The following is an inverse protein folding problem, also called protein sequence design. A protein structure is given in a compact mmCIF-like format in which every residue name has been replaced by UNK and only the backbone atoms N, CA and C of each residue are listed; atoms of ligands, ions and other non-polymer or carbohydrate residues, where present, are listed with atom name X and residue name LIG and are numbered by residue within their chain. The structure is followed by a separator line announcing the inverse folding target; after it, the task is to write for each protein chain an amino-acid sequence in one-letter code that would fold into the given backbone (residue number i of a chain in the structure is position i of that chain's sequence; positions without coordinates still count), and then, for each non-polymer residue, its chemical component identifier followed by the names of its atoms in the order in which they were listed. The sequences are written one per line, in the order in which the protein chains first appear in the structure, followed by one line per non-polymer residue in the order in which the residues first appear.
data_IF_199889790325
#
_entry.id   IF_199889790325
#
_cell.length_a   1.000
_cell.length_b   1.000
_cell.length_c   1.000
_cell.angle_alpha   90.00
_cell.angle_beta   90.00
_cell.angle_gamma   90.00
#
_symmetry.space_group_name_H-M   'P 1'
#
loop_
_entity.id
_entity.type
_entity.pdbx_description
1 polymer ?
#
# COMPACT_ATOMS: atom_id res chain seq x y z
N UNK A 1 -5.02 10.39 23.57
CA UNK A 1 -4.38 10.45 22.19
C UNK A 1 -4.09 8.73 21.97
N UNK A 2 -4.71 8.13 21.06
CA UNK A 2 -4.62 6.93 20.24
C UNK A 2 -4.05 6.92 18.86
N UNK A 3 -2.95 6.19 19.10
CA UNK A 3 -2.22 6.84 17.26
C UNK A 3 -2.80 6.03 16.34
N UNK A 4 -3.23 6.62 15.45
CA UNK A 4 -3.77 6.25 14.18
C UNK A 4 -2.78 5.32 13.20
N UNK A 5 -2.31 4.49 13.93
CA UNK A 5 -1.84 3.26 13.03
C UNK A 5 -2.31 2.45 12.62
N UNK A 6 -3.74 2.48 12.03
CA UNK A 6 -4.82 1.72 11.98
C UNK A 6 -5.88 1.60 10.63
N UNK A 7 -5.16 2.52 9.57
CA UNK A 7 -5.56 2.74 8.89
C UNK A 7 -5.29 2.03 6.89
N UNK A 8 -3.98 2.63 6.77
CA UNK A 8 -3.25 2.53 6.00
C UNK A 8 -2.40 1.06 6.06
N UNK A 9 -2.26 0.70 7.45
CA UNK A 9 -1.41 -0.28 7.56
C UNK A 9 -2.20 -1.53 7.36
N UNK A 10 -3.76 -1.39 7.68
CA UNK A 10 -5.10 -2.43 7.57
C UNK A 10 -5.09 -2.93 5.93
N UNK A 11 -4.99 -1.54 5.11
CA UNK A 11 -5.55 -1.41 4.07
C UNK A 11 -4.31 -2.37 3.46
N UNK A 12 -2.78 -2.07 3.32
CA UNK A 12 -1.49 -2.82 2.81
C UNK A 12 -1.52 -4.14 3.50
N UNK A 13 -1.65 -4.43 4.49
CA UNK A 13 -2.03 -5.71 5.13
C UNK A 13 -2.91 -6.69 4.14
N UNK A 14 -4.35 -5.74 4.00
CA UNK A 14 -5.77 -6.35 3.20
C UNK A 14 -4.97 -6.74 2.02
N UNK A 15 -4.28 -5.42 1.26
CA UNK A 15 -4.27 -5.77 -0.11
C UNK A 15 -2.45 -6.97 -0.67
N UNK A 16 -1.88 -7.06 0.60
CA UNK A 16 -0.79 -7.92 0.63
C UNK A 16 -1.03 -9.18 1.12
N UNK A 17 -1.84 -9.61 1.39
CA UNK A 17 -2.31 -11.03 2.31
C UNK A 17 -2.47 -12.22 0.85
N UNK A 18 -1.62 -13.35 1.74
CA UNK A 18 -0.82 -14.37 0.84
C UNK A 18 -2.21 -15.45 0.97
N UNK A 19 -2.78 -14.82 1.48
CA UNK A 19 -4.24 -15.80 1.17
C UNK A 19 -5.04 -15.17 0.10
N UNK A 20 -5.22 -14.09 -0.92
CA UNK A 20 -5.39 -13.01 -1.82
C UNK A 20 -5.75 -14.03 -2.90
N UNK A 21 -7.26 -14.63 -3.70
CA UNK A 21 -7.02 -15.55 -4.92
C UNK A 21 -6.48 -14.45 -6.19
N UNK A 22 -6.75 -13.61 -5.82
CA UNK A 22 -6.70 -12.24 -6.97
C UNK A 22 -6.17 -10.57 -6.15
N UNK A 23 -5.65 -9.44 -6.92
CA UNK A 23 -5.43 -8.57 -6.78
C UNK A 23 -6.99 -7.63 -6.12
N UNK A 24 -6.66 -7.14 -4.63
CA UNK A 24 -7.56 -6.13 -4.23
C UNK A 24 -7.54 -5.03 -4.55
N UNK A 25 -8.14 -4.25 -6.05
CA UNK A 25 -7.45 -3.10 -6.13
C UNK A 25 -8.46 -2.42 -5.30
N UNK A 26 -9.43 -2.70 -4.64
CA UNK A 26 -10.21 -1.51 -3.71
C UNK A 26 -9.26 -1.12 -2.83
N UNK A 27 -8.68 -2.26 -1.94
CA UNK A 27 -7.93 -1.49 -1.04
C UNK A 27 -6.48 -1.08 -1.71
N UNK A 28 -6.08 -1.17 -2.89
CA UNK A 28 -4.65 -0.58 -3.20
C UNK A 28 -5.28 0.53 -3.71
N UNK A 29 -6.45 0.90 -4.30
CA UNK A 29 -7.26 2.42 -4.45
C UNK A 29 -7.46 3.44 -2.90
N UNK A 30 -7.76 2.79 -2.65
CA UNK A 30 -7.56 3.24 -0.65
C UNK A 30 -6.41 4.11 -0.30
N UNK A 31 -5.23 3.24 -0.56
CA UNK A 31 -3.84 3.60 0.20
C UNK A 31 -3.86 4.53 -1.39
N UNK A 32 -3.51 4.12 -2.11
CA UNK A 32 -3.68 5.87 -2.94
C UNK A 32 -4.31 7.31 -2.95
N UNK A 33 -5.61 6.69 -2.38
CA UNK A 33 -6.54 8.06 -1.92
C UNK A 33 -6.03 8.68 -0.18
N UNK A 34 -5.39 8.00 0.31
CA UNK A 34 -5.10 7.93 2.32
C UNK A 34 -3.32 8.84 1.70
N UNK A 35 -2.54 8.64 0.64
CA UNK A 35 -1.36 8.83 0.38
C UNK A 35 -1.85 10.50 -0.28
N UNK A 36 -2.32 10.75 -1.38
CA UNK A 36 -2.72 11.89 -2.13
C UNK A 36 -3.65 12.94 -1.34
N UNK A 37 -4.29 12.60 -0.28
CA UNK A 37 -5.17 13.42 0.77
C UNK A 37 -3.91 13.94 1.98
N UNK A 38 -2.86 13.30 1.73
CA UNK A 38 -1.76 13.65 2.87
C UNK A 38 -1.90 12.71 4.34
N UNK A 39 -3.24 11.83 4.50
CA UNK A 39 -3.52 11.27 5.48
C UNK A 39 -2.45 10.09 5.74
N UNK A 40 -1.72 9.63 4.72
CA UNK A 40 -0.26 8.83 4.87
C UNK A 40 0.49 9.91 4.29
N UNK A 41 1.35 9.83 4.74
CA UNK A 41 3.11 10.30 4.24
C UNK A 41 3.38 9.59 3.29
N UNK A 42 3.82 10.05 2.09
CA UNK A 42 4.15 9.23 0.84
C UNK A 42 5.83 8.24 1.69
N UNK A 43 6.65 8.95 2.37
CA UNK A 43 7.67 8.45 2.95
C UNK A 43 7.52 7.61 4.10
N UNK A 44 6.45 7.90 4.56
CA UNK A 44 6.37 6.42 5.60
C UNK A 44 5.52 5.23 4.59
N UNK A 45 4.41 5.37 3.92
CA UNK A 45 3.67 4.35 3.07
C UNK A 45 5.03 3.63 2.03
N UNK A 46 6.14 4.04 1.47
CA UNK A 46 7.41 3.49 0.67
C UNK A 46 7.87 3.01 1.70
N UNK A 47 8.17 3.08 2.77
CA UNK A 47 9.16 2.49 4.21
C UNK A 47 8.39 1.06 4.28
N UNK A 48 6.65 1.55 4.20
CA UNK A 48 6.00 -0.26 4.84
C UNK A 48 6.04 -1.19 3.64
N UNK A 49 5.88 -0.25 2.19
CA UNK A 49 5.55 -1.00 0.99
C UNK A 49 6.80 -1.62 0.84
N UNK A 50 8.05 -1.28 1.13
CA UNK A 50 8.85 -1.77 0.99
C UNK A 50 9.25 -2.87 1.77
N UNK A 51 8.84 -3.03 3.10
CA UNK A 51 9.04 -4.56 4.00
C UNK A 51 8.27 -5.87 3.64
N UNK A 52 7.20 -4.90 2.67
CA UNK A 52 6.04 -6.34 2.18
C UNK A 52 6.89 -7.18 0.94
N UNK A 53 7.82 -6.04 -0.01
CA UNK A 53 9.16 -6.81 -0.75
C UNK A 53 10.10 -7.55 -0.40
N UNK A 54 10.16 -7.31 1.17
CA UNK A 54 11.35 -8.22 2.00
C UNK A 54 11.17 -9.21 2.33
N UNK A 55 9.47 -9.30 2.09
CA UNK A 55 8.78 -10.64 2.95
C UNK A 55 9.38 -11.86 1.92
N UNK A 56 9.02 -13.09 2.89
CA UNK A 56 9.69 -14.39 2.60
C UNK A 56 8.79 -15.13 1.58
N UNK A 57 7.40 -14.42 1.95
CA UNK A 57 6.49 -15.13 0.89
C UNK A 57 6.27 -14.25 -0.21
N UNK A 58 6.26 -15.20 -1.03
CA UNK A 58 6.14 -14.53 -2.69
C UNK A 58 5.00 -14.01 -3.02
N UNK A 59 4.32 -14.44 -2.37
CA UNK A 59 2.85 -13.67 -2.58
C UNK A 59 2.52 -12.28 -2.13
N UNK A 60 3.35 -12.36 -0.89
CA UNK A 60 3.33 -11.11 -0.20
C UNK A 60 4.20 -9.66 -0.97
N UNK A 61 5.10 -10.15 -1.34
CA UNK A 61 5.83 -9.74 -2.27
C UNK A 61 5.65 -9.08 -3.30
N UNK A 62 4.76 -10.25 -4.35
CA UNK A 62 3.98 -10.19 -5.36
C UNK A 62 2.90 -8.77 -5.38
N UNK A 63 2.02 -9.34 -4.42
CA UNK A 63 1.10 -7.75 -4.33
C UNK A 63 1.83 -6.78 -3.71
N UNK A 64 3.03 -6.60 -2.69
CA UNK A 64 3.60 -5.55 -2.69
C UNK A 64 4.45 -4.88 -3.91
N UNK A 65 4.34 -5.86 -4.62
CA UNK A 65 4.99 -4.18 -5.82
C UNK A 65 3.94 -4.49 -6.61
N UNK A 66 2.66 -4.75 -6.56
CA UNK A 66 1.22 -4.15 -7.19
C UNK A 66 1.06 -2.50 -6.33
N UNK A 67 0.89 -2.94 -5.25
CA UNK A 67 0.94 -2.10 -4.42
C UNK A 67 1.87 -0.46 -4.78
N UNK A 68 3.25 -0.97 -4.70
CA UNK A 68 3.99 -0.17 -5.05
C UNK A 68 3.76 0.46 -6.79
N UNK A 69 3.98 -0.41 -7.48
CA UNK A 69 3.20 0.10 -9.13
C UNK A 69 2.10 1.23 -9.13
N UNK A 70 1.37 0.75 -8.46
CA UNK A 70 -0.40 1.72 -8.19
C UNK A 70 0.09 2.96 -7.65
N UNK A 71 0.92 3.04 -6.49
CA UNK A 71 1.21 4.14 -5.68
C UNK A 71 2.28 5.21 -6.68
N UNK A 72 3.14 4.64 -7.62
CA UNK A 72 3.66 5.28 -8.11
C UNK A 72 3.43 5.78 -9.31
N UNK A 73 2.07 5.26 -10.24
CA UNK A 73 1.44 6.22 -10.99
C UNK A 73 0.23 6.69 -10.47
N UNK A 74 -0.11 6.71 -9.46
CA UNK A 74 -1.66 7.46 -9.01
C UNK A 74 -1.03 8.64 -7.60
N UNK A 75 0.10 8.82 -7.55
CA UNK A 75 0.31 9.48 -6.31
C UNK A 75 1.89 10.56 -6.60
N UNK A 76 2.09 10.31 -7.79
CA UNK A 76 3.38 10.95 -8.12
C UNK A 76 2.77 12.58 -8.31
N UNK A 77 4.36 13.21 -8.16
CA UNK A 77 4.28 14.75 -8.93
C UNK A 77 3.77 15.46 -10.31
N UNK A 78 3.53 14.07 -11.20
CA UNK A 78 3.09 14.46 -12.48
C UNK A 78 1.46 13.90 -12.59
N UNK A 79 1.24 13.32 -11.97
CA UNK A 79 -0.31 13.03 -11.79
C UNK A 79 -1.20 14.77 -11.85
N UNK A 80 -2.05 14.29 -13.11
CA UNK A 80 -2.88 15.97 -13.33
C UNK A 80 -3.48 16.48 -11.98
#
# INVERSE_FOLDING_TARGET
MGKGGGTFERLLDKATSQLLLETDWESILQICDLIRQGDTQAKYAIGAIKKKLMDKNPHVALYGLEVLESVVKNCGPDSP
#
